data_IF_867886477927
#
_entry.id   IF_867886477927
#
_cell.length_a   1.000
_cell.length_b   1.000
_cell.length_c   1.000
_cell.angle_alpha   90.00
_cell.angle_beta   90.00
_cell.angle_gamma   90.00
#
_symmetry.space_group_name_H-M   'P 1'
#
loop_
_entity.id
_entity.type
_entity.pdbx_description
1 polymer ?
#
# COMPACT_ATOMS: atom_id res chain seq x y z
N UNK A 1 -27.64 -18.81 -28.28
CA UNK A 1 -26.41 -19.41 -27.47
C UNK A 1 -26.25 -18.01 -26.60
N UNK A 2 -26.94 -17.69 -25.64
CA UNK A 2 -26.67 -16.67 -24.63
C UNK A 2 -25.48 -17.26 -23.77
N UNK A 3 -24.46 -16.07 -23.88
CA UNK A 3 -23.22 -16.16 -22.83
C UNK A 3 -24.13 -15.90 -21.41
N UNK A 4 -23.69 -16.95 -20.32
CA UNK A 4 -24.25 -16.88 -19.23
C UNK A 4 -23.49 -15.48 -18.68
N UNK A 5 -24.67 -14.63 -18.15
CA UNK A 5 -24.09 -13.36 -17.49
C UNK A 5 -23.32 -13.42 -16.59
N UNK A 6 -23.43 -14.14 -15.59
CA UNK A 6 -22.79 -14.88 -13.89
C UNK A 6 -21.25 -14.59 -13.98
N UNK A 7 -20.74 -15.24 -15.23
CA UNK A 7 -19.37 -15.55 -15.17
C UNK A 7 -18.70 -14.34 -15.11
N UNK A 8 -19.06 -12.89 -15.84
CA UNK A 8 -18.45 -11.75 -16.31
C UNK A 8 -18.29 -10.62 -15.22
N UNK A 9 -19.14 -10.60 -14.16
CA UNK A 9 -19.24 -9.56 -13.38
C UNK A 9 -17.87 -9.91 -12.30
N UNK A 10 -17.68 -10.82 -11.81
CA UNK A 10 -16.26 -10.45 -10.35
C UNK A 10 -14.83 -9.77 -11.52
N UNK A 11 -14.87 -10.64 -12.71
CA UNK A 11 -13.57 -10.21 -13.82
C UNK A 11 -13.59 -8.51 -14.14
N UNK A 12 -14.83 -8.26 -14.18
CA UNK A 12 -15.11 -6.56 -15.26
C UNK A 12 -14.84 -5.86 -13.77
N UNK A 13 -15.30 -6.31 -12.52
CA UNK A 13 -14.54 -4.73 -11.28
C UNK A 13 -13.17 -4.97 -11.42
N UNK A 14 -12.31 -6.46 -11.48
CA UNK A 14 -10.95 -6.22 -11.26
C UNK A 14 -10.49 -5.19 -12.41
N UNK A 15 -10.84 -5.57 -13.60
CA UNK A 15 -10.28 -4.98 -14.73
C UNK A 15 -10.48 -3.64 -14.69
N UNK A 16 -11.46 -2.81 -14.20
CA UNK A 16 -12.22 -1.58 -13.68
C UNK A 16 -10.78 -0.92 -13.12
N UNK A 17 -10.75 -1.85 -11.90
CA UNK A 17 -9.50 -1.24 -10.83
C UNK A 17 -8.11 -1.43 -11.20
N UNK A 18 -7.61 -2.21 -12.13
CA UNK A 18 -6.31 -2.53 -12.98
C UNK A 18 -6.30 -1.29 -13.53
N UNK A 19 -7.07 -0.83 -14.94
CA UNK A 19 -7.19 0.15 -15.68
C UNK A 19 -6.87 1.50 -14.99
N UNK A 20 -8.14 1.77 -13.99
CA UNK A 20 -8.12 3.01 -13.20
C UNK A 20 -6.90 2.83 -12.54
N UNK A 21 -6.01 2.22 -12.02
CA UNK A 21 -5.01 2.24 -11.57
C UNK A 21 -4.04 3.24 -12.47
N UNK A 22 -3.91 2.34 -13.14
CA UNK A 22 -2.97 2.61 -14.52
C UNK A 22 -3.19 3.93 -15.03
N UNK A 23 -4.63 4.41 -15.37
CA UNK A 23 -4.60 6.13 -15.68
C UNK A 23 -4.61 6.92 -14.12
N UNK A 24 -4.50 6.54 -13.20
CA UNK A 24 -4.44 7.07 -12.00
C UNK A 24 -2.58 7.65 -12.40
N UNK A 25 -2.22 6.63 -12.65
CA UNK A 25 -0.72 6.78 -12.21
C UNK A 25 -0.29 7.33 -13.10
N UNK A 26 -1.04 7.48 -14.30
CA UNK A 26 0.04 8.06 -15.78
C UNK A 26 -0.53 9.31 -16.21
N UNK A 27 -1.60 9.90 -15.57
CA UNK A 27 -1.92 11.20 -15.84
C UNK A 27 -2.88 11.70 -14.30
N UNK A 28 -2.50 11.18 -13.39
CA UNK A 28 -3.46 11.93 -12.06
C UNK A 28 -4.67 11.17 -11.88
N UNK A 29 -5.00 11.24 -10.32
CA UNK A 29 -6.78 10.74 -10.05
C UNK A 29 -7.38 12.33 -11.26
N UNK A 30 -7.02 13.13 -10.97
CA UNK A 30 -7.81 14.24 -11.26
C UNK A 30 -8.35 14.69 -12.71
N UNK A 31 -7.12 14.01 -13.72
CA UNK A 31 -7.39 13.79 -14.92
C UNK A 31 -8.63 13.12 -15.73
N UNK A 32 -8.58 11.82 -14.96
CA UNK A 32 -8.98 10.29 -15.01
C UNK A 32 -10.59 10.85 -14.52
N UNK A 33 -11.40 9.95 -15.32
CA UNK A 33 -12.27 10.45 -15.68
C UNK A 33 -13.36 8.65 -15.45
N UNK A 34 -14.84 8.25 -14.71
CA UNK A 34 -15.55 6.92 -15.62
C UNK A 34 -15.45 6.91 -16.83
N UNK A 35 -15.43 8.02 -17.65
CA UNK A 35 -15.67 7.77 -19.25
C UNK A 35 -14.05 6.90 -19.63
N UNK A 36 -13.04 7.49 -19.76
CA UNK A 36 -11.99 7.60 -19.87
C UNK A 36 -11.56 6.08 -19.49
N UNK A 37 -11.84 5.34 -18.45
CA UNK A 37 -11.87 3.83 -17.82
C UNK A 37 -12.51 3.35 -18.81
N UNK A 38 -13.85 3.32 -18.71
CA UNK A 38 -14.88 2.90 -19.67
C UNK A 38 -14.42 2.20 -21.37
N UNK A 39 -13.50 3.77 -22.02
CA UNK A 39 -12.77 3.49 -23.54
C UNK A 39 -11.80 2.60 -23.28
N UNK A 40 -11.04 2.82 -22.37
CA UNK A 40 -10.01 2.00 -22.43
C UNK A 40 -9.87 0.44 -22.32
N UNK A 41 -11.27 -0.27 -21.81
CA UNK A 41 -11.73 -1.23 -21.19
C UNK A 41 -12.32 -1.94 -22.61
N UNK A 42 -13.04 -0.71 -23.47
CA UNK A 42 -13.15 -1.31 -24.73
C UNK A 42 -15.31 -1.77 -24.24
N UNK A 43 -15.39 -1.01 -23.28
CA UNK A 43 -16.98 -1.09 -22.44
C UNK A 43 -17.71 0.12 -22.62
N UNK A 44 -19.04 0.19 -22.37
CA UNK A 44 -19.98 1.15 -22.71
C UNK A 44 -19.48 1.73 -20.79
N UNK A 45 -20.15 2.65 -20.56
CA UNK A 45 -19.92 3.69 -19.22
C UNK A 45 -20.81 3.47 -18.35
N UNK A 46 -22.13 2.80 -19.18
CA UNK A 46 -23.02 2.25 -18.13
C UNK A 46 -22.74 0.83 -17.40
N UNK A 47 -21.92 0.08 -18.07
CA UNK A 47 -21.21 -0.92 -17.12
C UNK A 47 -20.19 -0.54 -16.26
N UNK A 48 -19.34 0.68 -16.78
CA UNK A 48 -18.64 1.08 -15.57
C UNK A 48 -19.39 1.71 -13.94
N UNK A 49 -20.31 2.23 -14.15
CA UNK A 49 -21.60 2.90 -13.58
C UNK A 49 -22.58 1.80 -12.84
N UNK A 50 -22.26 0.51 -13.34
CA UNK A 50 -23.20 -0.71 -12.76
C UNK A 50 -21.91 -1.04 -11.34
N UNK A 51 -21.12 -1.16 -11.71
CA UNK A 51 -19.56 -1.22 -10.62
C UNK A 51 -19.49 -0.14 -9.40
N UNK A 52 -19.44 0.57 -10.13
CA UNK A 52 -18.76 2.16 -9.08
C UNK A 52 -19.28 3.52 -9.71
N UNK A 53 -20.31 4.18 -8.81
CA UNK A 53 -21.12 5.16 -8.52
C UNK A 53 -19.97 6.40 -8.98
N UNK A 54 -18.74 6.54 -8.48
CA UNK A 54 -17.86 7.56 -8.67
C UNK A 54 -16.25 7.26 -8.90
N UNK A 55 -15.19 8.02 -9.55
CA UNK A 55 -13.93 7.70 -9.23
C UNK A 55 -13.79 7.33 -7.89
N UNK A 56 -13.99 7.91 -6.69
CA UNK A 56 -13.53 7.60 -5.21
C UNK A 56 -13.93 6.25 -4.69
N UNK A 57 -15.22 5.78 -5.10
CA UNK A 57 -15.73 4.24 -4.99
C UNK A 57 -14.66 3.47 -5.58
N UNK A 58 -13.57 3.49 -6.79
CA UNK A 58 -12.77 2.84 -7.40
C UNK A 58 -11.43 2.92 -6.30
N UNK A 59 -11.58 3.97 -5.76
CA UNK A 59 -10.20 4.59 -5.18
C UNK A 59 -10.32 3.84 -3.99
N UNK A 60 -11.34 4.41 -3.39
CA UNK A 60 -11.67 3.03 -1.87
C UNK A 60 -11.42 1.70 -1.85
N UNK A 61 -11.54 1.44 -3.41
CA UNK A 61 -11.80 -0.20 -3.82
C UNK A 61 -10.52 -0.95 -3.89
N UNK A 62 -9.38 0.16 -4.53
CA UNK A 62 -8.13 0.08 -4.36
C UNK A 62 -6.80 0.04 -3.44
N UNK A 63 -8.00 0.80 -2.45
CA UNK A 63 -7.25 1.43 -1.21
C UNK A 63 -7.22 0.41 0.00
N UNK A 64 -8.33 -0.36 -0.24
CA UNK A 64 -9.71 -1.20 1.05
C UNK A 64 -8.24 -2.30 1.42
N UNK A 65 -7.88 -3.33 0.67
CA UNK A 65 -7.07 -4.45 0.64
C UNK A 65 -5.64 -4.16 0.93
N UNK A 66 -5.25 -3.05 1.12
CA UNK A 66 -3.48 -2.91 1.59
C UNK A 66 -4.17 -2.34 3.46
N UNK A 67 -4.92 -1.45 3.36
CA UNK A 67 -5.36 -1.08 4.63
C UNK A 67 -5.94 -1.91 5.49
N UNK A 68 -6.85 -3.04 4.62
CA UNK A 68 -7.01 -4.29 5.59
C UNK A 68 -6.10 -5.12 6.16
N UNK A 69 -4.65 -5.67 5.32
CA UNK A 69 -3.86 -6.55 5.66
C UNK A 69 -2.64 -5.32 6.60
N UNK A 70 -2.76 -4.03 6.36
CA UNK A 70 -1.94 -3.47 7.04
C UNK A 70 -2.61 -3.45 8.53
N UNK A 71 -3.50 -3.16 8.76
CA UNK A 71 -4.25 -3.59 10.28
C UNK A 71 -4.00 -4.62 10.96
N UNK A 72 -4.24 -6.16 9.64
CA UNK A 72 -3.64 -7.32 10.40
C UNK A 72 -2.45 -7.41 10.94
N UNK A 73 -1.41 -6.63 10.28
CA UNK A 73 0.23 -6.69 10.48
C UNK A 73 0.10 -5.77 11.54
N UNK A 74 -0.15 -4.73 11.86
CA UNK A 74 0.26 -3.63 12.97
C UNK A 74 -1.00 -4.54 14.56
N UNK A 75 -2.34 -5.38 13.96
CA UNK A 75 -2.50 -6.15 14.92
C UNK A 75 -1.67 -7.67 15.78
N UNK A 76 -1.22 -7.87 15.18
CA UNK A 76 -0.05 -8.85 15.30
C UNK A 76 0.93 -8.50 16.47
N UNK A 77 1.22 -7.21 15.42
CA UNK A 77 2.42 -6.61 15.89
C UNK A 77 2.17 -5.98 17.75
N UNK A 78 0.72 -5.22 17.80
CA UNK A 78 0.16 -4.88 18.77
C UNK A 78 -0.34 -6.10 20.49
N UNK A 79 -0.17 -7.43 19.75
CA UNK A 79 -0.27 -8.73 20.46
C UNK A 79 1.21 -9.08 20.99
N UNK A 80 2.07 -8.70 20.58
CA UNK A 80 3.52 -9.23 21.14
C UNK A 80 3.98 -8.08 22.08
N UNK A 81 5.04 -8.61 23.23
CA UNK A 81 6.04 -7.64 23.90
C UNK A 81 6.57 -6.94 23.01
N UNK A 82 7.01 -6.05 23.28
CA UNK A 82 8.18 -5.01 22.59
C UNK A 82 9.87 -5.33 22.78
N UNK A 83 9.52 -6.48 21.71
CA UNK A 83 10.78 -7.10 21.94
C UNK A 83 11.99 -7.26 20.91
N UNK A 84 12.39 -7.37 20.59
CA UNK A 84 13.55 -7.02 19.13
C UNK A 84 12.72 -8.30 18.38
N UNK A 85 12.79 -9.53 18.57
CA UNK A 85 12.42 -10.42 17.50
C UNK A 85 11.07 -9.82 17.07
N UNK A 86 9.68 -8.92 17.85
CA UNK A 86 8.78 -8.63 17.61
C UNK A 86 8.81 -7.05 16.44
N UNK A 87 9.50 -6.57 16.59
CA UNK A 87 9.92 -5.43 15.99
C UNK A 87 10.85 -5.79 14.55
N UNK A 88 11.30 -6.73 14.41
CA UNK A 88 12.11 -7.89 13.05
C UNK A 88 10.97 -8.35 12.60
N UNK A 89 10.11 -9.15 12.79
CA UNK A 89 8.98 -9.50 12.18
C UNK A 89 8.22 -8.32 11.67
N UNK A 90 7.66 -6.91 12.57
CA UNK A 90 6.92 -5.92 11.80
C UNK A 90 7.75 -5.34 10.77
N UNK A 91 9.08 -5.12 10.90
CA UNK A 91 9.53 -4.62 9.55
C UNK A 91 9.56 -5.94 8.10
N UNK A 92 9.86 -7.09 8.56
CA UNK A 92 9.66 -8.13 7.44
C UNK A 92 7.79 -8.24 6.84
N UNK A 93 7.40 -8.17 7.51
CA UNK A 93 5.75 -7.89 7.01
C UNK A 93 5.34 -6.59 6.70
N UNK A 94 5.99 -5.81 7.22
CA UNK A 94 5.53 -4.16 6.54
C UNK A 94 6.45 -4.30 5.32
N UNK A 95 7.47 -4.87 4.98
CA UNK A 95 8.01 -4.87 3.74
C UNK A 95 7.35 -5.86 2.59
N UNK A 96 6.86 -7.16 2.77
CA UNK A 96 6.16 -7.91 2.39
C UNK A 96 5.02 -7.44 2.12
N UNK A 97 4.20 -6.60 2.94
CA UNK A 97 2.99 -5.92 2.57
C UNK A 97 3.32 -5.03 1.17
N UNK A 98 4.44 -3.57 1.38
CA UNK A 98 4.40 -2.66 0.50
C UNK A 98 4.83 -3.49 -1.00
N UNK A 99 5.28 -4.61 -0.93
CA UNK A 99 5.60 -5.90 -1.77
C UNK A 99 4.05 -6.09 -2.70
N UNK A 100 3.73 -6.98 -1.85
CA UNK A 100 1.98 -7.63 -2.02
C UNK A 100 1.41 -5.87 -2.79
N UNK A 101 1.71 -4.79 -2.33
CA UNK A 101 0.83 -3.65 -2.75
C UNK A 101 1.42 -2.34 -3.37
N UNK A 102 2.23 -2.75 -4.35
CA UNK A 102 3.72 -1.90 -4.19
C UNK A 102 3.04 -1.12 -5.42
N UNK A 103 2.28 -1.75 -6.52
CA UNK A 103 1.76 -0.62 -7.73
C UNK A 103 0.94 0.50 -6.92
N UNK A 104 0.08 -0.08 -6.16
CA UNK A 104 -1.02 0.45 -5.26
C UNK A 104 -0.07 1.90 -4.34
N UNK A 105 0.84 1.19 -3.58
CA UNK A 105 1.47 2.01 -2.91
C UNK A 105 2.97 3.09 -3.71
N UNK A 106 3.09 2.61 -4.44
CA UNK A 106 3.78 3.65 -6.04
C UNK A 106 3.00 4.83 -6.09
N UNK A 107 1.37 4.57 -6.81
CA UNK A 107 0.41 5.22 -6.85
C UNK A 107 -0.16 6.15 -5.54
N UNK A 108 0.42 5.77 -4.68
CA UNK A 108 -0.37 6.73 -3.14
C UNK A 108 1.18 8.03 -3.26
N UNK A 109 1.80 6.96 -3.19
CA UNK A 109 3.18 8.12 -3.01
C UNK A 109 3.76 8.94 -4.53
N UNK A 110 3.14 8.76 -5.53
CA UNK A 110 2.90 9.95 -6.73
C UNK A 110 2.65 11.01 -6.51
N UNK A 111 1.31 10.65 -6.10
CA UNK A 111 -0.44 11.02 -6.37
C UNK A 111 -0.93 11.13 -5.37
N UNK A 112 0.05 11.82 -4.37
CA UNK A 112 -0.90 12.11 -2.75
C UNK A 112 -2.15 12.74 -2.95
N UNK A 113 -1.89 14.10 -3.44
CA UNK A 113 -3.25 14.82 -3.72
C UNK A 113 -4.41 13.60 -3.78
N UNK A 114 -4.56 13.32 -5.20
CA UNK A 114 -5.21 12.28 -5.58
C UNK A 114 -5.81 11.19 -5.09
N UNK A 115 -4.45 10.35 -4.43
CA UNK A 115 -4.96 9.39 -3.37
C UNK A 115 -6.11 9.85 -1.71
N UNK A 116 -5.34 11.57 -1.47
CA UNK A 116 -6.72 12.16 -0.37
C UNK A 116 -8.18 12.09 -0.78
N UNK A 117 -8.56 11.92 -2.09
CA UNK A 117 -9.76 11.34 -2.35
C UNK A 117 -10.47 10.35 -1.89
N UNK A 118 -9.88 9.19 -1.38
CA UNK A 118 -10.04 8.14 -1.04
C UNK A 118 -10.24 8.58 0.89
N UNK A 119 -11.46 7.64 1.48
CA UNK A 119 -12.39 7.49 2.61
C UNK A 119 -10.98 6.51 3.35
N UNK A 120 -10.01 5.94 2.53
CA UNK A 120 -9.06 4.80 2.99
C UNK A 120 -7.89 5.42 4.02
N UNK A 121 -7.60 7.13 3.35
CA UNK A 121 -6.34 7.81 3.75
C UNK A 121 -6.89 7.86 5.32
N UNK A 122 -7.45 8.65 5.64
CA UNK A 122 -7.22 8.47 7.48
C UNK A 122 -7.18 7.27 7.90
N UNK A 123 -7.66 5.80 7.55
CA UNK A 123 -7.14 4.86 8.02
C UNK A 123 -5.60 4.67 7.71
N UNK A 124 -5.59 5.04 6.95
CA UNK A 124 -3.50 4.53 6.33
C UNK A 124 -2.94 5.58 7.54
N UNK A 125 -3.57 6.96 7.20
CA UNK A 125 -2.36 7.55 8.22
C UNK A 125 -2.79 7.49 9.26
N UNK A 126 -3.07 6.79 10.06
CA UNK A 126 -3.80 6.18 11.55
C UNK A 126 -2.46 4.71 11.66
N UNK A 127 -2.71 4.29 10.44
CA UNK A 127 -1.62 3.19 10.49
C UNK A 127 -0.36 3.38 10.42
N UNK A 128 0.19 4.47 9.76
CA UNK A 128 1.16 5.03 9.45
C UNK A 128 2.24 5.27 11.14
N UNK A 129 1.48 6.18 11.81
CA UNK A 129 1.74 6.75 13.22
C UNK A 129 1.58 5.22 14.28
N UNK A 130 0.76 4.50 14.08
CA UNK A 130 1.05 3.30 14.59
C UNK A 130 2.21 2.75 14.67
N UNK A 131 2.60 2.24 13.01
CA UNK A 131 4.11 1.85 12.79
C UNK A 131 5.00 2.26 13.72
N UNK A 132 4.89 4.18 13.81
CA UNK A 132 6.03 4.15 14.05
C UNK A 132 6.09 4.31 15.62
N UNK A 133 4.98 3.98 16.55
CA UNK A 133 5.16 3.95 18.03
C UNK A 133 5.37 2.63 18.28
N UNK A 134 5.02 1.11 17.22
CA UNK A 134 5.49 0.09 17.53
C UNK A 134 6.84 -0.21 17.18
N UNK A 135 7.55 0.26 16.07
CA UNK A 135 8.80 0.07 16.10
C UNK A 135 9.74 0.98 17.15
N UNK A 136 9.15 1.56 17.62
CA UNK A 136 9.89 2.61 18.81
C UNK A 136 9.93 1.33 20.27
N UNK A 137 11.31 1.66 20.46
CA UNK A 137 12.01 1.19 21.94
C UNK A 137 10.89 1.88 23.14
N UNK A 138 11.07 3.03 23.27
CA UNK A 138 10.53 3.68 24.51
C UNK A 138 9.92 5.43 23.86
N UNK A 139 9.76 5.91 25.16
CA UNK A 139 9.25 7.14 24.62
C UNK A 139 10.20 7.74 23.46
N UNK A 140 9.40 8.48 22.96
CA UNK A 140 10.12 8.84 21.92
C UNK A 140 11.42 10.38 21.59
N UNK A 141 12.29 10.04 21.96
CA UNK A 141 13.03 10.68 21.76
C UNK A 141 13.03 11.22 20.33
N UNK A 142 13.90 12.52 20.04
CA UNK A 142 14.37 13.17 18.53
C UNK A 142 14.67 11.96 17.66
N UNK A 143 15.89 11.79 18.53
CA UNK A 143 16.95 10.50 17.97
C UNK A 143 16.25 9.12 17.36
N UNK A 144 15.79 9.00 18.18
CA UNK A 144 14.72 7.32 18.06
C UNK A 144 13.45 7.86 17.09
N UNK A 145 12.61 8.75 17.08
CA UNK A 145 11.93 8.95 16.01
C UNK A 145 12.89 9.39 14.66
N UNK A 146 13.54 10.12 14.76
CA UNK A 146 14.31 10.38 13.08
C UNK A 146 14.92 8.40 13.03
N UNK A 147 15.64 8.07 13.68
CA UNK A 147 16.05 6.22 13.59
C UNK A 147 14.69 5.55 12.76
N UNK A 148 13.33 5.70 13.37
CA UNK A 148 12.49 4.78 12.73
C UNK A 148 11.66 5.82 11.27
N UNK A 149 11.51 6.75 11.64
CA UNK A 149 11.33 7.24 10.26
C UNK A 149 12.28 7.15 9.19
N UNK A 150 13.74 6.60 9.18
CA UNK A 150 14.78 6.41 8.58
C UNK A 150 14.68 5.21 8.38
N UNK A 151 14.52 3.90 9.12
CA UNK A 151 14.02 2.91 8.33
C UNK A 151 12.82 2.43 7.65
N UNK A 152 11.53 3.02 7.96
CA UNK A 152 10.49 3.78 7.50
C UNK A 152 11.02 4.14 5.62
N UNK A 153 11.67 4.69 5.42
CA UNK A 153 12.51 5.44 4.75
C UNK A 153 12.83 4.42 3.66
N UNK A 154 13.78 3.85 4.23
CA UNK A 154 14.27 2.57 4.03
C UNK A 154 13.63 1.86 3.06
N UNK A 155 12.45 1.23 3.85
CA UNK A 155 11.41 0.25 3.19
C UNK A 155 10.75 0.81 2.14
N UNK A 156 10.48 1.78 2.34
CA UNK A 156 9.34 2.57 1.12
C UNK A 156 10.56 2.86 -0.04
N UNK A 157 11.98 2.89 -0.13
CA UNK A 157 13.00 2.52 -1.22
C UNK A 157 13.03 1.36 -2.41
N UNK A 158 11.56 0.77 -2.22
CA UNK A 158 11.68 -0.80 -3.23
C UNK A 158 10.38 -0.14 -3.93
N UNK A 159 9.87 0.93 -3.17
CA UNK A 159 8.81 1.36 -4.23
C UNK A 159 9.24 2.58 -5.53
N UNK A 160 10.35 3.58 -4.94
CA UNK A 160 10.65 4.24 -5.79
C UNK A 160 11.95 3.61 -7.07
N UNK A 161 12.10 2.32 -6.53
CA UNK A 161 12.96 1.60 -7.88
C UNK A 161 12.24 -0.03 -8.26
N UNK A 162 10.61 0.69 -8.89
CA UNK A 162 10.45 -0.43 -9.25
C UNK A 162 10.49 -1.00 -10.30
N UNK A 163 11.70 -0.67 -11.21
CA UNK A 163 11.86 -1.33 -12.89
C UNK A 163 12.50 -2.22 -12.11
N UNK A 164 13.61 -2.65 -11.26
CA UNK A 164 14.12 -3.81 -10.50
C UNK A 164 13.33 -5.10 -9.89
N UNK A 165 13.42 -6.54 -10.16
CA UNK A 165 12.69 -7.45 -9.62
C UNK A 165 12.53 -7.47 -7.84
N UNK A 166 11.96 -7.62 -7.32
CA UNK A 166 11.34 -7.11 -5.75
C UNK A 166 12.22 -8.29 -4.98
N UNK A 167 12.48 -9.49 -5.43
CA UNK A 167 13.39 -10.85 -4.80
C UNK A 167 14.48 -10.40 -4.45
N UNK A 168 15.44 -9.17 -5.33
CA UNK A 168 16.37 -9.08 -5.35
C UNK A 168 16.81 -7.70 -4.52
N UNK A 169 15.90 -6.75 -4.50
CA UNK A 169 15.74 -5.75 -3.38
C UNK A 169 15.27 -5.89 -2.05
N UNK A 170 14.18 -7.03 -2.02
CA UNK A 170 14.15 -7.55 -0.76
C UNK A 170 14.81 -7.48 0.48
N UNK A 171 15.97 -8.64 0.40
CA UNK A 171 17.56 -8.48 1.12
C UNK A 171 17.80 -7.31 1.81
N UNK A 172 18.25 -6.84 0.67
CA UNK A 172 18.85 -5.26 0.82
C UNK A 172 18.20 -4.60 1.69
N UNK A 173 17.04 -4.04 1.62
CA UNK A 173 16.30 -3.46 2.12
C UNK A 173 15.85 -3.94 3.18
N UNK A 174 15.59 -4.91 3.51
CA UNK A 174 15.44 -5.51 4.65
C UNK A 174 16.05 -5.16 5.89
N UNK A 175 18.08 -5.67 5.36
CA UNK A 175 19.27 -5.68 6.10
C UNK A 175 19.37 -4.24 6.60
N UNK A 176 19.20 -3.12 5.30
CA UNK A 176 19.31 -1.79 5.61
C UNK A 176 18.16 -0.77 6.53
N UNK A 177 17.04 -1.47 6.70
CA UNK A 177 16.10 -1.20 8.01
C UNK A 177 16.18 -1.61 8.83
N UNK A 178 16.51 -2.67 9.12
CA UNK A 178 17.08 -3.91 10.58
C UNK A 178 18.06 -2.97 11.71
N UNK A 179 19.52 -2.31 10.11
CA UNK A 179 20.74 -1.80 10.93
C UNK A 179 20.34 -0.43 11.27
N UNK A 180 19.62 0.23 10.46
CA UNK A 180 18.84 1.87 10.83
C UNK A 180 17.89 1.27 12.17
N UNK A 181 17.36 0.66 12.81
CA UNK A 181 16.62 0.29 13.60
C UNK A 181 17.35 -0.43 14.98
N UNK A 182 18.81 -0.52 14.98
CA UNK A 182 19.75 -1.65 15.47
C UNK A 182 19.70 -3.09 16.04
N UNK A 183 18.50 -3.36 14.89
CA UNK A 183 18.36 -5.08 15.32
C UNK A 183 19.06 -5.66 14.81
N UNK A 184 19.96 -5.85 14.02
CA UNK A 184 20.59 -6.79 13.91
C UNK A 184 22.09 -6.80 14.76
N UNK A 185 22.00 -6.08 15.84
CA UNK A 185 23.15 -5.85 16.86
C UNK A 185 23.19 -6.48 18.01
N UNK A 186 21.91 -7.31 18.56
CA UNK A 186 21.16 -7.65 19.33
C UNK A 186 21.41 -9.47 20.18
N UNK A 187 22.71 -9.59 19.32
CA UNK A 187 22.86 -11.68 19.22
C UNK A 187 24.33 -11.33 19.91
N UNK A 188 24.74 -10.63 20.61
CA UNK A 188 26.32 -10.74 20.85
C UNK A 188 26.29 -10.43 22.87
#
# INVERSE_FOLDING_TARGET
MVADAREIAPDTAARIREVALDLFGRQGYEKTSLRQIAEELGITKAAVYYHYRSKVDILDDLLRPLADDEEMVLAEARSGLKSIECRCRLVESYLDLLLKYRDVAVYVMSDIVGASNSRMVTTLQRHDRELVSLLSESDLSLAERVRVLSAIGAMTTILTMSELPAEDLRPLVLEAARDTLGLNNAGG
#
